data_IF_357813520975
#
_entry.id   IF_357813520975
#
_cell.length_a   1.000
_cell.length_b   1.000
_cell.length_c   1.000
_cell.angle_alpha   90.00
_cell.angle_beta   90.00
_cell.angle_gamma   90.00
#
_symmetry.space_group_name_H-M   'P 1'
#
loop_
_entity.id
_entity.type
_entity.pdbx_description
1 polymer ?
#
# COMPACT_ATOMS: atom_id res chain seq x y z
N UNK A 1 -21.02 23.64 4.22
CA UNK A 1 -20.08 24.08 3.26
C UNK A 1 -18.89 24.49 2.76
N UNK A 2 -18.77 25.56 2.79
CA UNK A 2 -17.18 26.24 2.69
C UNK A 2 -15.79 25.24 3.48
N UNK A 3 -16.36 25.32 4.53
CA UNK A 3 -15.23 24.58 5.23
C UNK A 3 -15.43 22.84 4.82
N UNK A 4 -16.52 22.22 4.89
CA UNK A 4 -16.07 20.99 4.50
C UNK A 4 -15.54 20.86 2.59
N UNK A 5 -15.63 21.94 1.82
CA UNK A 5 -14.77 21.84 0.26
C UNK A 5 -13.39 22.44 0.72
N UNK A 6 -12.96 22.92 1.78
CA UNK A 6 -11.71 23.60 2.22
C UNK A 6 -11.17 22.06 2.72
N UNK A 7 -11.91 21.55 3.84
CA UNK A 7 -10.97 20.42 3.79
C UNK A 7 -10.82 19.10 3.06
N UNK A 8 -12.27 18.87 2.28
CA UNK A 8 -12.10 17.78 1.22
C UNK A 8 -10.86 18.00 -0.02
N UNK A 9 -10.48 19.39 -0.41
CA UNK A 9 -9.38 19.86 -0.76
C UNK A 9 -8.08 19.75 -0.33
N UNK A 10 -8.30 20.01 0.83
CA UNK A 10 -6.96 19.52 1.66
C UNK A 10 -6.77 18.24 1.75
N UNK A 11 -7.59 17.62 1.73
CA UNK A 11 -7.06 16.02 2.07
C UNK A 11 -7.32 15.24 0.19
N UNK A 12 -7.11 15.83 -0.23
CA UNK A 12 -7.01 15.52 -1.74
C UNK A 12 -5.75 15.87 -2.28
N UNK A 13 -5.36 17.23 -1.62
CA UNK A 13 -3.88 18.13 -2.16
C UNK A 13 -2.57 17.70 -1.30
N UNK A 14 -3.07 16.98 -0.04
CA UNK A 14 -1.96 16.57 0.78
C UNK A 14 -2.63 15.38 1.87
N UNK A 15 -2.56 14.08 1.16
CA UNK A 15 -3.42 13.61 1.65
C UNK A 15 -2.18 12.42 2.76
N UNK A 16 -2.86 12.17 3.72
CA UNK A 16 -1.67 11.69 4.80
C UNK A 16 -2.49 9.90 4.74
N UNK A 17 -1.35 9.27 5.07
CA UNK A 17 -0.95 7.59 4.76
C UNK A 17 -2.22 7.02 5.95
N UNK A 18 -3.15 6.67 5.64
CA UNK A 18 -4.15 5.48 6.34
C UNK A 18 -3.94 4.42 7.33
N UNK A 19 -3.32 3.95 8.22
CA UNK A 19 -2.70 2.42 8.78
C UNK A 19 -4.28 2.14 9.24
N UNK A 20 -4.56 0.88 8.30
CA UNK A 20 -5.54 -0.32 8.57
C UNK A 20 -5.20 -0.94 10.11
N UNK A 21 -4.28 -1.93 10.08
CA UNK A 21 -3.91 -2.43 10.82
C UNK A 21 -2.22 -2.29 11.63
N UNK A 22 -2.19 -2.56 12.80
CA UNK A 22 -0.72 -2.21 13.18
C UNK A 22 -0.46 -4.10 14.31
N UNK A 23 0.71 -4.97 13.65
CA UNK A 23 0.79 -5.75 14.82
C UNK A 23 2.24 -5.43 15.41
N UNK A 24 2.50 -5.73 16.87
CA UNK A 24 3.44 -5.57 17.04
C UNK A 24 3.65 -6.65 18.05
N UNK A 25 5.33 -7.36 18.36
CA UNK A 25 5.35 -8.60 19.27
C UNK A 25 6.97 -8.34 19.74
N UNK A 26 7.28 -8.24 20.67
CA UNK A 26 8.53 -8.34 21.30
C UNK A 26 8.77 -9.68 21.89
N UNK A 27 10.11 -9.72 22.14
CA UNK A 27 10.89 -11.12 22.27
C UNK A 27 12.00 -10.93 23.51
N UNK A 28 12.11 -11.24 24.68
CA UNK A 28 13.11 -10.93 25.43
C UNK A 28 14.28 -11.67 25.07
N UNK A 29 15.56 -11.46 25.18
CA UNK A 29 16.97 -11.93 25.10
C UNK A 29 16.98 -13.14 23.36
N UNK A 30 16.47 -12.26 22.45
CA UNK A 30 16.59 -12.60 21.35
C UNK A 30 17.75 -11.96 20.23
N UNK A 31 18.10 -12.40 19.65
CA UNK A 31 18.64 -11.20 18.68
C UNK A 31 18.43 -12.56 17.11
N UNK A 32 18.10 -11.83 15.85
CA UNK A 32 17.94 -12.82 14.45
C UNK A 32 18.26 -11.57 13.38
N UNK A 33 19.00 -12.07 12.32
CA UNK A 33 19.28 -11.60 11.00
C UNK A 33 18.53 -11.19 10.54
N UNK A 34 18.29 -9.58 10.77
CA UNK A 34 17.18 -8.82 9.90
C UNK A 34 16.47 -8.70 8.51
N UNK A 35 17.90 -9.26 7.97
CA UNK A 35 18.18 -9.21 6.31
C UNK A 35 17.69 -10.85 6.32
N UNK A 36 18.15 -11.70 7.36
CA UNK A 36 17.82 -13.15 6.81
C UNK A 36 16.21 -13.45 7.01
N UNK A 37 15.59 -12.73 7.74
CA UNK A 37 14.01 -12.59 8.49
C UNK A 37 13.51 -12.48 6.97
N UNK A 38 13.78 -11.14 6.60
CA UNK A 38 13.50 -10.50 5.22
C UNK A 38 13.69 -11.52 4.06
N UNK A 39 15.33 -12.34 3.91
CA UNK A 39 14.76 -12.88 3.15
C UNK A 39 13.88 -14.24 2.81
N UNK A 40 13.73 -14.81 4.14
CA UNK A 40 12.70 -15.97 4.45
C UNK A 40 11.49 -15.22 4.19
N UNK A 41 10.44 -14.23 3.81
CA UNK A 41 9.17 -13.88 3.67
C UNK A 41 9.81 -13.88 2.51
N UNK A 42 10.96 -13.13 1.52
CA UNK A 42 10.47 -12.73 -0.12
C UNK A 42 10.63 -14.00 -0.75
N UNK A 43 11.07 -15.27 -0.35
CA UNK A 43 10.89 -16.32 -0.35
C UNK A 43 10.15 -17.13 -0.63
N UNK A 44 9.32 -16.99 0.24
CA UNK A 44 7.94 -17.93 0.82
C UNK A 44 6.66 -16.78 0.33
N UNK A 45 6.79 -15.50 -0.28
CA UNK A 45 5.87 -14.79 -1.33
C UNK A 45 6.39 -14.96 -2.35
N UNK A 46 7.41 -15.44 -3.14
CA UNK A 46 7.76 -15.68 -4.55
C UNK A 46 7.42 -16.76 -4.68
N UNK A 47 7.63 -17.96 -3.93
CA UNK A 47 7.41 -19.40 -4.26
C UNK A 47 5.83 -19.43 -4.06
N UNK A 48 4.48 -18.64 -3.68
CA UNK A 48 3.16 -18.26 -3.48
C UNK A 48 2.98 -17.71 -5.04
N UNK A 49 3.76 -17.22 -5.29
CA UNK A 49 3.17 -16.37 -6.90
C UNK A 49 2.41 -15.13 -6.24
N UNK A 50 2.32 -14.42 -5.34
CA UNK A 50 1.52 -13.67 -5.28
C UNK A 50 1.21 -12.53 -6.25
N UNK A 51 -0.01 -12.10 -7.15
CA UNK A 51 -0.39 -11.68 -7.84
C UNK A 51 -0.48 -10.14 -7.97
N UNK A 52 0.79 -9.32 -8.44
CA UNK A 52 1.08 -7.95 -8.54
C UNK A 52 1.65 -7.21 -7.34
N UNK A 53 2.42 -8.21 -6.97
CA UNK A 53 3.48 -7.89 -4.99
C UNK A 53 4.57 -7.07 -5.67
N UNK A 54 4.82 -5.84 -5.34
CA UNK A 54 6.66 -5.01 -5.29
C UNK A 54 6.83 -5.39 -4.06
N UNK A 55 8.29 -5.92 -3.79
CA UNK A 55 9.03 -6.39 -2.68
C UNK A 55 10.27 -4.98 -3.01
N UNK A 56 10.09 -4.29 -1.83
CA UNK A 56 11.27 -3.05 -1.48
C UNK A 56 11.75 -3.48 -0.22
N UNK A 57 13.02 -2.54 -0.10
CA UNK A 57 13.72 -2.14 1.35
C UNK A 57 13.57 -1.13 1.09
N UNK A 58 12.95 -0.53 2.51
CA UNK A 58 13.03 0.67 2.61
C UNK A 58 13.81 1.15 3.76
N UNK A 59 14.53 2.32 4.35
CA UNK A 59 14.86 2.59 5.56
C UNK A 59 13.85 3.93 5.81
N UNK A 60 13.56 3.96 6.98
CA UNK A 60 12.73 4.99 7.70
C UNK A 60 13.96 5.78 8.64
N UNK A 61 13.48 7.16 8.80
CA UNK A 61 14.67 7.95 10.15
C UNK A 61 13.52 7.80 10.98
N UNK A 62 14.33 7.88 12.07
CA UNK A 62 13.61 8.30 13.53
C UNK A 62 13.20 9.29 13.62
N UNK A 63 13.84 10.87 12.90
CA UNK A 63 13.60 12.05 12.55
C UNK A 63 14.41 12.69 11.74
N UNK A 64 15.28 13.53 11.85
CA UNK A 64 15.92 14.17 10.67
C UNK A 64 17.12 13.99 10.14
N UNK A 65 18.03 14.08 9.23
CA UNK A 65 19.00 13.67 8.55
C UNK A 65 19.72 13.24 8.89
N UNK A 66 20.12 13.55 10.45
CA UNK A 66 21.43 12.79 10.78
C UNK A 66 20.28 11.42 11.99
N UNK A 67 19.58 11.45 12.24
CA UNK A 67 18.80 10.35 12.97
C UNK A 67 19.08 9.28 12.68
N UNK A 68 19.16 7.68 13.56
CA UNK A 68 19.30 6.54 13.05
C UNK A 68 17.96 6.20 12.16
N UNK A 69 18.57 5.58 11.18
CA UNK A 69 17.80 4.27 10.29
C UNK A 69 17.22 3.10 10.70
N UNK A 70 16.14 3.02 10.27
CA UNK A 70 15.63 1.79 10.26
C UNK A 70 14.94 0.92 9.02
N UNK A 71 15.56 -0.22 8.44
CA UNK A 71 15.14 -1.16 7.38
C UNK A 71 13.82 -1.49 7.83
N UNK A 72 12.62 -1.47 7.01
CA UNK A 72 11.74 -2.16 6.61
C UNK A 72 11.79 -2.91 5.11
N UNK A 73 10.95 -3.80 5.43
CA UNK A 73 10.53 -4.97 4.23
C UNK A 73 9.21 -4.20 3.49
N UNK A 74 9.17 -3.40 2.91
CA UNK A 74 7.50 -2.91 2.51
C UNK A 74 7.04 -3.66 0.68
N UNK A 75 6.30 -4.29 1.20
CA UNK A 75 5.15 -5.22 0.45
C UNK A 75 4.12 -4.15 -0.24
N UNK A 76 4.48 -3.95 -1.36
CA UNK A 76 3.36 -2.94 -2.05
C UNK A 76 2.19 -4.01 -3.19
N UNK A 77 1.10 -3.60 -2.67
CA UNK A 77 0.27 -4.11 -4.29
C UNK A 77 -0.71 -2.57 -4.44
N UNK A 78 -1.15 -2.14 -5.37
CA UNK A 78 -1.20 -1.22 -5.67
C UNK A 78 -1.69 0.13 -4.43
N UNK A 79 -2.22 0.15 -4.10
CA UNK A 79 -2.41 1.15 -3.25
C UNK A 79 -2.01 0.41 -1.59
N UNK A 80 -2.53 -0.65 -1.20
CA UNK A 80 -1.91 -1.26 0.06
C UNK A 80 -0.16 -1.99 0.29
N UNK A 81 -0.26 -1.04 0.99
CA UNK A 81 1.19 -1.20 1.62
C UNK A 81 1.35 -2.71 3.07
N UNK A 82 1.98 -3.50 3.03
CA UNK A 82 2.45 -3.93 4.09
C UNK A 82 3.87 -3.60 4.49
N UNK A 83 4.22 -2.90 5.33
CA UNK A 83 5.61 -2.52 6.21
C UNK A 83 6.00 -3.86 6.85
N UNK A 84 6.67 -4.20 6.83
CA UNK A 84 7.62 -5.13 8.03
C UNK A 84 8.51 -5.09 8.53
N UNK A 85 9.04 -4.79 9.57
CA UNK A 85 10.18 -4.59 10.51
C UNK A 85 10.35 -5.91 11.67
N UNK A 86 11.92 -5.87 11.46
CA UNK A 86 12.45 -7.10 12.48
C UNK A 86 13.81 -6.05 13.07
N UNK A 87 13.62 -5.58 14.45
CA UNK A 87 14.84 -4.83 14.85
C UNK A 87 15.05 -5.39 16.24
N UNK A 88 16.63 -5.01 16.73
CA UNK A 88 16.85 -5.07 18.29
C UNK A 88 16.27 -4.14 18.79
N UNK A 89 15.98 -4.02 19.78
CA UNK A 89 15.87 -2.80 20.74
C UNK A 89 16.44 -2.88 22.37
N UNK A 90 17.80 -2.57 22.60
CA UNK A 90 18.31 -3.17 23.50
C UNK A 90 18.44 -4.73 23.83
N UNK A 91 18.26 -5.18 24.77
CA UNK A 91 18.17 -6.59 24.97
C UNK A 91 17.28 -7.60 23.97
N UNK A 92 16.41 -6.71 23.56
CA UNK A 92 15.18 -7.36 22.87
C UNK A 92 14.75 -7.31 22.16
N UNK A 93 14.31 -8.19 21.11
CA UNK A 93 14.07 -8.21 19.57
C UNK A 93 12.39 -8.12 19.25
N UNK A 94 12.23 -7.41 18.73
CA UNK A 94 11.08 -7.14 18.28
C UNK A 94 10.60 -6.88 16.59
N UNK A 95 9.50 -7.29 16.04
CA UNK A 95 8.58 -7.33 15.00
C UNK A 95 7.38 -6.59 15.12
N UNK A 96 7.12 -5.94 14.01
CA UNK A 96 6.52 -4.97 13.80
C UNK A 96 5.97 -4.95 12.57
N UNK A 97 4.14 -5.19 12.55
CA UNK A 97 3.77 -5.30 10.99
C UNK A 97 2.62 -4.26 10.74
N UNK A 98 2.88 -3.28 9.44
CA UNK A 98 1.78 -2.14 9.45
C UNK A 98 1.24 -2.17 8.07
N UNK A 99 -0.14 -2.71 8.25
CA UNK A 99 -0.71 -2.33 6.67
C UNK A 99 -1.39 -0.82 6.74
N UNK A 100 -0.60 -0.60 5.64
CA UNK A 100 -0.75 0.89 4.92
C UNK A 100 -1.47 1.19 3.92
N UNK A 101 -2.92 2.18 3.53
CA UNK A 101 -3.11 2.32 2.42
C UNK A 101 -2.28 3.78 1.90
N UNK A 102 -1.91 3.61 0.94
CA UNK A 102 -1.58 4.77 0.23
C UNK A 102 -2.43 5.98 -0.12
N UNK A 103 -2.21 7.02 0.17
CA UNK A 103 -3.48 8.19 -0.20
C UNK A 103 -2.94 8.31 -1.80
N UNK A 104 -4.08 8.73 -1.88
CA UNK A 104 -4.66 9.67 -3.33
C UNK A 104 -4.49 10.86 -3.64
N UNK A 105 -3.14 11.60 -3.74
CA UNK A 105 -3.47 12.70 -3.60
C UNK A 105 -2.76 13.73 -4.81
N UNK A 106 -3.12 14.81 -5.55
CA UNK A 106 -2.36 15.33 -6.56
C UNK A 106 -1.79 16.74 -5.80
N UNK A 107 -0.19 16.64 -6.34
CA UNK A 107 -0.12 18.06 -5.93
C UNK A 107 -0.62 19.27 -6.69
N UNK A 108 -0.76 20.61 -6.19
CA UNK A 108 -1.41 21.12 -6.74
C UNK A 108 -0.48 21.77 -7.88
N UNK A 109 0.66 21.38 -7.98
CA UNK A 109 1.64 21.50 -9.08
C UNK A 109 2.05 20.59 -10.31
N UNK A 110 1.65 19.50 -9.89
CA UNK A 110 1.56 18.55 -10.41
C UNK A 110 0.21 18.74 -11.47
N UNK A 111 -0.67 19.43 -10.70
CA UNK A 111 -1.95 19.25 -11.61
C UNK A 111 -2.00 20.90 -12.53
N UNK A 112 -1.05 21.48 -12.13
CA UNK A 112 -0.62 23.07 -12.97
C UNK A 112 0.08 22.41 -14.14
N UNK A 113 0.92 21.49 -14.22
CA UNK A 113 2.03 21.38 -14.78
C UNK A 113 0.92 20.45 -16.04
N UNK A 114 0.08 19.73 -15.73
CA UNK A 114 -0.91 18.84 -16.47
C UNK A 114 -1.42 19.69 -17.22
N UNK A 115 -2.80 20.94 -16.63
CA UNK A 115 -3.25 22.16 -17.40
C UNK A 115 -2.34 22.48 -18.07
N UNK A 116 -1.26 22.91 -18.40
CA UNK A 116 -0.29 24.09 -19.11
C UNK A 116 0.13 22.87 -20.37
N UNK A 117 0.39 21.53 -20.10
CA UNK A 117 0.45 20.59 -21.34
C UNK A 117 -0.78 20.38 -21.96
N UNK A 118 -2.08 20.14 -21.20
CA UNK A 118 -3.24 20.19 -22.03
C UNK A 118 -3.57 21.78 -23.07
N UNK A 119 -3.39 22.48 -22.43
CA UNK A 119 -3.22 24.01 -23.35
C UNK A 119 -2.70 23.90 -24.23
N UNK A 120 -1.01 23.55 -24.42
CA UNK A 120 -0.17 23.52 -25.22
C UNK A 120 -0.77 22.59 -26.44
N UNK A 121 -1.26 21.53 -25.68
CA UNK A 121 -1.51 20.25 -27.08
C UNK A 121 -2.85 21.17 -27.95
N UNK A 122 -3.78 21.70 -27.22
CA UNK A 122 -4.91 22.33 -27.88
C UNK A 122 -4.23 23.36 -28.80
N UNK A 123 -3.05 24.30 -27.80
CA UNK A 123 -2.82 25.47 -29.02
C UNK A 123 -2.14 24.70 -30.17
N UNK A 124 -1.40 23.75 -30.47
CA UNK A 124 -0.85 23.05 -31.32
C UNK A 124 -2.00 22.25 -32.77
N UNK A 125 -2.47 21.82 -31.66
CA UNK A 125 -4.13 21.38 -32.73
C UNK A 125 -4.61 22.77 -33.31
N UNK A 126 -5.27 23.42 -32.66
CA UNK A 126 -5.21 24.57 -32.84
C UNK A 126 -4.87 25.37 -34.31
N UNK A 127 -3.85 25.73 -34.11
CA UNK A 127 -2.89 25.88 -35.02
C UNK A 127 -2.48 25.20 -36.20
N UNK A 128 -2.90 23.37 -36.08
CA UNK A 128 -3.00 22.42 -37.27
C UNK A 128 -4.32 22.81 -37.89
N UNK A 129 -5.16 22.48 -37.25
CA UNK A 129 -6.73 21.93 -37.84
C UNK A 129 -7.82 23.47 -38.12
N UNK A 130 -7.33 24.23 -37.03
CA UNK A 130 -8.03 25.55 -36.91
C UNK A 130 -8.57 25.48 -35.37
N UNK A 131 -9.12 26.29 -34.69
CA UNK A 131 -9.83 26.58 -33.38
C UNK A 131 -11.00 25.38 -33.44
N UNK A 132 -11.80 25.38 -33.61
CA UNK A 132 -12.87 24.30 -33.89
C UNK A 132 -12.56 23.03 -33.69
N UNK A 133 -11.57 22.94 -34.74
CA UNK A 133 -11.70 21.19 -35.49
C UNK A 133 -10.53 21.06 -34.19
N UNK A 134 -9.75 21.56 -33.61
CA UNK A 134 -8.64 21.47 -32.85
C UNK A 134 -9.42 21.63 -31.26
N UNK A 135 -10.36 21.71 -31.05
CA UNK A 135 -11.47 21.76 -30.12
C UNK A 135 -11.90 20.03 -30.06
N UNK A 136 -12.28 19.66 -30.97
CA UNK A 136 -12.99 18.64 -31.60
C UNK A 136 -12.35 17.44 -30.99
N UNK A 137 -11.12 17.54 -32.00
CA UNK A 137 -9.77 16.74 -31.73
C UNK A 137 -9.28 16.29 -30.78
N UNK A 138 -9.40 17.65 -29.61
CA UNK A 138 -8.74 17.18 -28.40
C UNK A 138 -10.07 16.48 -27.63
N UNK A 139 -11.04 16.79 -27.44
CA UNK A 139 -12.20 15.93 -26.95
C UNK A 139 -12.25 14.62 -27.58
N UNK A 140 -12.15 14.25 -28.71
CA UNK A 140 -11.96 12.85 -29.00
C UNK A 140 -10.43 11.94 -28.57
N UNK A 141 -9.29 12.94 -28.28
CA UNK A 141 -8.08 12.40 -27.89
C UNK A 141 -8.58 11.80 -26.52
N UNK A 142 -9.05 12.92 -25.61
CA UNK A 142 -9.37 12.74 -24.32
C UNK A 142 -10.57 11.40 -24.20
N UNK A 143 -11.62 11.56 -25.12
CA UNK A 143 -12.54 10.52 -24.74
C UNK A 143 -11.93 9.07 -25.36
N UNK A 144 -11.21 8.69 -26.37
CA UNK A 144 -10.81 7.51 -26.95
C UNK A 144 -9.76 6.91 -25.68
N UNK A 145 -9.00 7.90 -25.07
CA UNK A 145 -8.26 8.13 -23.64
C UNK A 145 -8.90 7.46 -22.96
N UNK A 146 -10.01 7.88 -22.26
CA UNK A 146 -10.90 7.33 -21.07
C UNK A 146 -11.25 6.21 -21.54
N UNK A 147 -11.73 5.51 -22.86
CA UNK A 147 -12.29 4.47 -23.15
C UNK A 147 -11.18 3.40 -23.18
N UNK A 148 -9.93 3.87 -23.67
CA UNK A 148 -9.08 2.86 -23.70
C UNK A 148 -8.64 2.21 -22.35
N UNK A 149 -8.45 3.52 -21.17
CA UNK A 149 -8.39 3.33 -19.80
C UNK A 149 -9.33 2.39 -19.24
N UNK A 150 -10.68 2.56 -19.59
CA UNK A 150 -11.51 2.04 -18.70
C UNK A 150 -12.03 0.56 -19.52
N UNK A 151 -11.43 0.07 -20.84
CA UNK A 151 -11.51 -0.76 -21.24
C UNK A 151 -10.21 -1.85 -20.95
N UNK A 152 -8.90 -1.26 -20.07
CA UNK A 152 -7.61 -1.86 -20.24
C UNK A 152 -7.77 -3.11 -19.62
N UNK A 153 -8.27 -3.70 -18.86
CA UNK A 153 -8.38 -5.34 -18.72
C UNK A 153 -9.38 -5.77 -19.49
N UNK A 154 -10.24 -5.34 -20.54
CA UNK A 154 -10.53 -6.48 -21.57
C UNK A 154 -9.76 -6.28 -23.16
N UNK A 155 -8.90 -5.19 -23.09
CA UNK A 155 -7.95 -5.27 -23.99
C UNK A 155 -6.94 -6.12 -23.25
N UNK A 156 -6.48 -6.89 -22.58
CA UNK A 156 -5.43 -7.37 -21.73
C UNK A 156 -4.02 -6.80 -21.96
N UNK A 157 -4.20 -5.55 -21.64
CA UNK A 157 -3.41 -4.51 -21.45
C UNK A 157 -2.61 -4.63 -20.03
N UNK A 158 -1.89 -5.45 -19.27
CA UNK A 158 -1.92 -6.15 -18.54
C UNK A 158 -0.35 -5.12 -17.07
N UNK A 159 0.08 -4.67 -18.37
CA UNK A 159 0.97 -3.52 -18.23
C UNK A 159 0.74 -1.72 -17.98
N UNK A 160 -0.67 -1.77 -18.42
CA UNK A 160 -1.10 -0.82 -18.53
C UNK A 160 -1.61 -0.06 -17.40
N UNK A 161 -2.33 -0.70 -16.52
CA UNK A 161 -2.68 -0.18 -15.03
C UNK A 161 -1.91 -0.29 -14.14
N UNK A 162 -0.50 -0.80 -13.95
CA UNK A 162 0.51 -0.83 -13.18
C UNK A 162 1.16 0.77 -13.53
N UNK A 163 1.56 1.03 -14.86
CA UNK A 163 1.92 1.76 -15.69
C UNK A 163 0.98 3.19 -15.31
N UNK A 164 -0.10 3.43 -15.08
CA UNK A 164 -1.00 4.52 -14.91
C UNK A 164 -0.91 4.79 -13.53
N UNK A 165 -1.37 4.20 -12.84
CA UNK A 165 -1.02 4.26 -11.00
C UNK A 165 0.47 5.07 -10.94
N UNK A 166 1.21 4.43 -11.49
CA UNK A 166 2.73 5.09 -11.39
C UNK A 166 2.94 6.46 -11.84
N UNK A 167 2.06 6.99 -12.68
CA UNK A 167 2.40 8.29 -13.51
C UNK A 167 1.81 9.20 -12.42
N UNK A 168 2.38 10.46 -12.08
CA UNK A 168 2.18 11.72 -11.72
C UNK A 168 0.76 12.29 -11.79
N UNK A 169 -0.24 12.80 -11.38
CA UNK A 169 -1.57 13.32 -12.08
C UNK A 169 -2.53 12.11 -12.39
N UNK A 170 -2.22 11.51 -13.67
CA UNK A 170 -3.04 10.55 -14.39
C UNK A 170 -2.84 9.69 -13.45
N UNK A 171 -2.37 8.99 -12.33
CA UNK A 171 -3.07 7.74 -11.81
C UNK A 171 -3.63 7.90 -10.84
N UNK A 172 -3.70 9.12 -9.82
CA UNK A 172 -5.07 9.37 -8.94
C UNK A 172 -6.47 9.81 -9.70
N UNK A 173 -6.05 10.51 -11.01
CA UNK A 173 -7.18 10.66 -11.72
C UNK A 173 -7.94 9.44 -12.36
N UNK A 174 -6.86 8.89 -12.76
CA UNK A 174 -7.58 7.31 -13.79
C UNK A 174 -8.43 6.26 -12.54
N UNK A 175 -7.27 6.35 -10.77
CA UNK A 175 -7.87 5.29 -9.96
C UNK A 175 -9.44 6.19 -9.30
N UNK A 176 -9.52 7.64 -9.49
CA UNK A 176 -10.58 8.10 -8.88
C UNK A 176 -12.46 8.19 -9.84
N UNK A 177 -11.70 8.39 -11.00
CA UNK A 177 -12.67 8.93 -12.25
C UNK A 177 -13.15 7.61 -13.25
N UNK A 178 -11.98 6.79 -13.30
CA UNK A 178 -11.75 6.14 -14.33
C UNK A 178 -11.90 3.97 -13.67
N UNK A 179 -10.89 4.11 -12.83
CA UNK A 179 -10.96 2.46 -12.38
C UNK A 179 -12.08 2.19 -11.42
N UNK A 180 -12.59 0.84 -11.98
CA UNK A 180 -14.37 1.20 -11.66
C UNK A 180 -13.25 -0.04 -10.38
N UNK A 181 -14.65 0.17 -9.10
CA UNK A 181 -14.35 -0.75 -7.73
C UNK A 181 -14.96 -2.02 -8.29
N UNK A 182 -14.77 -3.14 -8.14
CA UNK A 182 -15.17 -4.17 -8.34
C UNK A 182 -15.36 -5.39 -7.06
N UNK A 183 -16.15 -6.07 -6.72
CA UNK A 183 -16.08 -7.03 -5.96
C UNK A 183 -15.06 -7.93 -6.03
N UNK A 184 -14.48 -8.16 -7.22
CA UNK A 184 -12.91 -8.75 -7.25
C UNK A 184 -12.01 -8.39 -6.89
N UNK A 185 -12.02 -7.19 -7.22
CA UNK A 185 -10.52 -6.12 -6.72
C UNK A 185 -10.43 -5.87 -5.24
N UNK A 186 -11.86 -6.01 -4.43
CA UNK A 186 -12.13 -6.09 -3.24
C UNK A 186 -11.46 -7.38 -2.53
N UNK A 187 -11.89 -8.29 -2.75
CA UNK A 187 -11.61 -10.11 -2.59
C UNK A 187 -10.15 -9.89 -2.91
N UNK A 188 -9.78 -9.57 -3.66
CA UNK A 188 -8.72 -9.83 -4.01
C UNK A 188 -7.34 -8.94 -2.93
N UNK A 189 -7.85 -7.64 -2.73
CA UNK A 189 -7.35 -6.70 -1.74
C UNK A 189 -7.19 -7.18 -0.65
N UNK A 190 -8.26 -8.16 0.01
CA UNK A 190 -8.73 -8.49 1.72
C UNK A 190 -7.66 -9.88 1.63
N UNK A 191 -7.65 -10.36 0.15
CA UNK A 191 -6.87 -11.85 0.42
C UNK A 191 -5.54 -11.71 0.40
N UNK A 192 -5.02 -10.28 -0.16
CA UNK A 192 -3.60 -10.16 -0.16
C UNK A 192 -3.06 -9.47 1.31
N UNK A 193 -4.03 -8.60 1.77
CA UNK A 193 -3.49 -8.76 3.07
C UNK A 193 -3.45 -9.75 4.16
N UNK A 194 -4.24 -10.57 4.07
CA UNK A 194 -4.40 -11.79 5.33
C UNK A 194 -3.69 -13.00 4.75
N UNK A 195 -3.38 -13.09 3.61
CA UNK A 195 -2.01 -13.70 2.99
C UNK A 195 -0.77 -13.30 3.42
N UNK A 196 -0.46 -12.05 3.17
CA UNK A 196 0.58 -11.40 3.82
C UNK A 196 1.31 -11.58 5.17
N UNK A 197 0.13 -10.74 6.07
CA UNK A 197 -0.03 -10.64 7.51
C UNK A 197 0.02 -12.48 8.38
N UNK A 198 -0.61 -13.55 7.54
CA UNK A 198 -0.78 -15.02 7.83
C UNK A 198 1.17 -15.67 7.51
N UNK A 199 1.46 -15.03 6.40
CA UNK A 199 2.80 -15.33 6.39
C UNK A 199 4.28 -14.64 7.22
N UNK A 200 3.64 -13.58 7.36
CA UNK A 200 4.68 -12.93 8.27
C UNK A 200 4.84 -13.83 9.47
N UNK A 201 3.52 -13.55 10.11
CA UNK A 201 3.44 -14.30 11.70
C UNK A 201 3.50 -15.45 11.88
N UNK A 202 3.51 -16.55 10.85
CA UNK A 202 3.51 -17.45 11.15
C UNK A 202 5.81 -17.72 10.67
N UNK A 203 6.11 -16.65 10.39
CA UNK A 203 7.59 -17.16 9.96
C UNK A 203 8.42 -16.64 11.45
N UNK A 204 7.47 -15.47 12.22
CA UNK A 204 7.60 -15.06 13.40
C UNK A 204 7.77 -16.57 14.42
N UNK A 205 7.04 -16.93 14.14
CA UNK A 205 6.43 -17.68 14.97
C UNK A 205 7.52 -19.38 14.74
N UNK A 206 7.58 -19.63 13.42
CA UNK A 206 9.15 -20.78 13.01
C UNK A 206 10.22 -20.11 14.00
N UNK A 207 10.82 -18.82 13.73
CA UNK A 207 12.01 -18.08 13.72
C UNK A 207 11.81 -18.01 15.67
N UNK A 208 11.13 -17.91 16.10
CA UNK A 208 11.07 -17.78 17.73
C UNK A 208 11.07 -19.31 18.10
N UNK A 209 10.41 -19.79 17.42
CA UNK A 209 9.81 -21.75 18.16
C UNK A 209 11.42 -22.07 17.94
N UNK A 210 12.21 -21.66 16.75
CA UNK A 210 13.37 -22.50 16.72
C UNK A 210 14.62 -22.34 17.35
N UNK A 211 14.47 -20.95 18.52
CA UNK A 211 15.15 -20.72 19.25
C UNK A 211 14.59 -20.87 20.86
N UNK A 212 13.40 -21.51 20.66
CA UNK A 212 12.98 -21.87 22.17
C UNK A 212 11.71 -21.37 22.71
N UNK A 213 11.68 -19.75 22.05
CA UNK A 213 10.88 -19.10 22.64
C UNK A 213 9.22 -18.74 22.11
N UNK A 214 8.21 -18.99 23.18
CA UNK A 214 6.79 -18.46 22.92
C UNK A 214 6.79 -16.82 22.96
N UNK A 215 6.07 -16.75 21.67
CA UNK A 215 5.59 -15.23 21.71
C UNK A 215 4.70 -15.40 23.00
N UNK A 216 4.87 -14.55 23.91
CA UNK A 216 4.32 -14.39 24.81
C UNK A 216 3.11 -13.13 24.83
N UNK A 217 3.86 -11.96 24.12
CA UNK A 217 3.18 -10.69 23.79
C UNK A 217 3.06 -10.25 22.64
N UNK A 218 1.40 -9.94 22.40
CA UNK A 218 1.14 -9.33 21.25
C UNK A 218 0.34 -7.98 21.18
N UNK A 219 0.64 -7.36 20.80
CA UNK A 219 -0.62 -6.22 20.02
C UNK A 219 -0.61 -5.58 18.73
N UNK A 220 -1.88 -5.45 19.03
CA UNK A 220 -3.26 -5.59 17.36
C UNK A 220 -4.08 -4.19 17.74
N UNK A 221 -3.33 -3.61 16.45
CA UNK A 221 -4.81 -2.27 16.14
C UNK A 221 -5.49 -2.47 14.73
N UNK A 222 -6.51 -2.72 15.58
CA UNK A 222 -7.60 -2.69 13.75
C UNK A 222 -7.93 -1.12 14.02
N UNK A 223 -8.46 -1.11 12.69
CA UNK A 223 -8.82 0.61 12.32
C UNK A 223 -9.64 1.67 12.84
N UNK A 224 -9.29 2.89 13.05
CA UNK A 224 -9.57 3.75 13.46
C UNK A 224 -11.46 3.77 14.00
N UNK A 225 -11.44 3.60 15.24
CA UNK A 225 -12.74 4.04 15.97
C UNK A 225 -12.87 3.90 17.29
N UNK A 226 -11.66 3.82 18.25
CA UNK A 226 -11.00 3.85 19.32
C UNK A 226 -9.57 4.09 19.80
N UNK A 227 -9.22 4.87 20.37
CA UNK A 227 -7.79 5.10 20.87
C UNK A 227 -7.02 3.98 21.63
N UNK A 228 -6.06 3.65 21.86
CA UNK A 228 -5.04 2.96 22.53
C UNK A 228 -4.88 1.36 21.77
N UNK A 229 -3.77 0.93 22.12
CA UNK A 229 -3.39 -0.13 21.60
C UNK A 229 -3.88 -1.47 22.45
N UNK A 230 -5.13 -2.10 22.14
CA UNK A 230 -5.24 -3.27 23.20
C UNK A 230 -4.23 -4.57 22.94
N UNK A 231 -3.65 -5.01 24.26
CA UNK A 231 -2.90 -6.12 24.31
C UNK A 231 -3.94 -7.18 24.18
N UNK A 232 -3.59 -7.92 22.88
CA UNK A 232 -4.78 -8.96 22.87
C UNK A 232 -4.03 -10.14 23.35
N UNK A 233 -3.81 -10.35 24.38
CA UNK A 233 -3.50 -11.41 25.01
C UNK A 233 -4.01 -12.89 24.67
N UNK A 234 -3.86 -12.99 23.45
CA UNK A 234 -4.01 -14.60 22.69
C UNK A 234 -3.45 -15.63 24.26
N UNK A 235 -4.39 -15.91 25.04
CA UNK A 235 -4.46 -17.41 25.50
C UNK A 235 -4.20 -18.74 24.67
N UNK A 236 -3.02 -18.83 24.23
CA UNK A 236 -3.01 -20.56 23.23
C UNK A 236 -3.34 -21.42 24.48
N UNK A 237 -4.59 -21.59 24.43
CA UNK A 237 -5.46 -23.19 25.07
C UNK A 237 -4.36 -24.22 24.33
N UNK A 238 -4.23 -24.81 24.98
CA UNK A 238 -2.94 -26.02 24.44
C UNK A 238 -3.45 -27.06 23.24
N UNK A 239 -4.82 -27.19 22.93
CA UNK A 239 -5.69 -27.95 22.35
C UNK A 239 -6.94 -27.48 21.58
N UNK A 240 -6.30 -26.18 20.87
CA UNK A 240 -7.43 -25.71 19.69
C UNK A 240 -6.99 -25.96 18.31
N UNK A 241 -7.53 -27.05 17.67
CA UNK A 241 -6.78 -27.44 16.56
C UNK A 241 -7.41 -26.27 15.51
N UNK A 242 -6.57 -26.59 14.15
CA UNK A 242 -6.00 -25.25 13.49
C UNK A 242 -7.29 -24.79 12.60
N UNK A 243 -8.56 -25.33 12.39
CA UNK A 243 -9.98 -25.00 11.68
C UNK A 243 -11.23 -24.26 12.35
N UNK A 244 -11.04 -23.69 13.40
CA UNK A 244 -11.98 -23.35 14.47
C UNK A 244 -12.40 -21.82 14.22
N UNK A 245 -11.46 -21.05 13.78
CA UNK A 245 -11.49 -20.11 13.93
C UNK A 245 -11.39 -19.00 12.71
N UNK A 246 -12.89 -19.30 11.64
CA UNK A 246 -13.36 -19.18 10.84
C UNK A 246 -15.12 -18.98 10.75
N UNK A 247 -15.19 -18.95 11.69
CA UNK A 247 -16.96 -18.92 11.99
C UNK A 247 -17.58 -17.61 12.29
#
# INVERSE_FOLDING_TARGET
MANEISEALRKFFSPKEEVYSQWYSSVDNFQFGTSEFYQMIEKELTARKVPGLEMSRIEFSEGGLLSNKREYLRLKRERLVFDICAAPFGTSYFFSFRSVQLPLGIKPMELLIFLIGLALVFGLLAKLLGTIYGLIALLAIIGSSVYVMRNSLALELKDLDSSLLKTPVIGPLYEVFLRKETYYRQDTRQMYLTTVDAIARMLVEEVTAAKGIKLLKQYERKPPGGDMFQATIKRLDANATPFEAVA
#
